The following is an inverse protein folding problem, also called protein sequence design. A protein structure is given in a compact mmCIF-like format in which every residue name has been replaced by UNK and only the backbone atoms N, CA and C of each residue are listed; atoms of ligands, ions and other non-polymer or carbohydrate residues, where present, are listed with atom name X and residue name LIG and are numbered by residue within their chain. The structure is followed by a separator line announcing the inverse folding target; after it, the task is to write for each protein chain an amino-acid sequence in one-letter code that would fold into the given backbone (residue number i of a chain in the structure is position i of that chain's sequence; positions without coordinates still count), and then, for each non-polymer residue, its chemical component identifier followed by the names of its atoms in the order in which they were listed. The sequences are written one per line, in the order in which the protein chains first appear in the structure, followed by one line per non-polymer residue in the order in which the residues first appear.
data_IF_510709631011
#
_entry.id   IF_510709631011
#
_cell.length_a   1.000
_cell.length_b   1.000
_cell.length_c   1.000
_cell.angle_alpha   90.00
_cell.angle_beta   90.00
_cell.angle_gamma   90.00
#
_symmetry.space_group_name_H-M   'P 1'
#
loop_
_entity.id
_entity.type
_entity.pdbx_description
1 polymer ?
#
# COMPACT_ATOMS: atom_id res chain seq x y z
N UNK A 1 -19.53 6.29 -25.06
CA UNK A 1 -18.74 7.16 -25.41
C UNK A 1 -19.06 8.32 -24.89
N UNK A 2 -18.04 9.09 -23.98
CA UNK A 2 -17.96 9.91 -23.35
C UNK A 2 -18.35 11.51 -24.27
N UNK A 3 -18.84 12.60 -24.26
CA UNK A 3 -18.31 13.98 -25.24
C UNK A 3 -17.03 14.33 -25.29
N UNK A 4 -16.49 14.74 -26.50
CA UNK A 4 -15.29 14.90 -26.95
C UNK A 4 -15.22 16.42 -26.38
N UNK A 5 -14.45 16.63 -25.23
CA UNK A 5 -14.21 17.82 -24.60
C UNK A 5 -13.70 18.71 -25.86
N UNK A 6 -14.06 19.47 -26.21
CA UNK A 6 -13.59 20.60 -27.25
C UNK A 6 -12.86 21.93 -26.50
N UNK A 7 -11.42 21.74 -26.51
CA UNK A 7 -10.42 22.54 -26.33
C UNK A 7 -10.52 23.87 -25.33
N UNK A 8 -11.01 23.77 -24.41
CA UNK A 8 -10.65 24.57 -23.58
C UNK A 8 -9.52 25.51 -23.59
N UNK A 9 -9.47 26.92 -24.28
CA UNK A 9 -8.12 27.20 -23.84
C UNK A 9 -7.59 27.42 -22.39
N UNK A 10 -6.07 27.03 -22.24
CA UNK A 10 -5.79 26.83 -21.32
C UNK A 10 -5.25 28.38 -20.01
N UNK A 11 -6.48 28.33 -19.49
CA UNK A 11 -5.98 29.35 -18.79
C UNK A 11 -4.75 29.09 -17.56
N UNK A 12 -4.58 30.16 -17.03
CA UNK A 12 -3.26 30.11 -15.98
C UNK A 12 -4.11 29.80 -14.66
N UNK A 13 -3.53 28.25 -14.23
CA UNK A 13 -4.03 27.98 -13.09
C UNK A 13 -3.05 28.17 -12.09
N UNK A 14 -3.43 28.86 -11.28
CA UNK A 14 -2.57 29.30 -9.76
C UNK A 14 -2.53 28.11 -8.90
N UNK A 15 -1.93 27.32 -8.35
CA UNK A 15 -2.19 26.61 -7.44
C UNK A 15 -1.56 27.07 -5.88
N UNK A 16 -2.30 27.05 -4.74
CA UNK A 16 -1.75 27.33 -3.64
C UNK A 16 -2.32 26.13 -2.46
N UNK A 17 -1.58 26.56 -1.14
CA UNK A 17 -2.20 25.76 -0.35
C UNK A 17 -3.33 25.84 0.10
N UNK A 18 -4.52 25.00 0.84
CA UNK A 18 -5.30 25.43 1.05
C UNK A 18 -5.15 25.82 2.70
N UNK A 19 -5.86 27.14 2.50
CA UNK A 19 -5.89 27.82 4.36
C UNK A 19 -7.60 28.08 4.58
N UNK A 20 -8.10 27.16 5.55
CA UNK A 20 -9.02 27.19 5.74
C UNK A 20 -9.65 28.61 6.09
N UNK A 21 -10.44 28.76 6.15
CA UNK A 21 -12.01 30.12 5.62
C UNK A 21 -11.32 31.46 4.76
N UNK A 22 -10.14 30.94 4.29
CA UNK A 22 -10.01 32.04 3.31
C UNK A 22 -10.03 31.54 1.93
N UNK A 23 -9.21 30.51 1.54
CA UNK A 23 -9.35 29.33 0.02
C UNK A 23 -10.43 29.84 -0.50
N UNK A 24 -12.01 29.48 -0.29
CA UNK A 24 -12.84 29.15 -0.89
C UNK A 24 -13.18 30.82 -1.41
N UNK A 25 -12.84 31.75 -0.64
CA UNK A 25 -13.38 33.19 -0.88
C UNK A 25 -12.35 33.70 -1.78
N UNK A 26 -10.69 33.30 -1.78
CA UNK A 26 -9.73 33.63 -2.76
C UNK A 26 -10.57 33.05 -4.37
N UNK A 27 -10.42 31.67 -4.32
CA UNK A 27 -10.96 31.19 -5.44
C UNK A 27 -12.34 31.79 -5.90
N UNK A 28 -13.19 32.21 -5.60
CA UNK A 28 -14.72 32.77 -5.77
C UNK A 28 -14.05 34.48 -6.12
N UNK A 29 -13.72 35.14 -6.21
CA UNK A 29 -12.98 36.20 -6.54
C UNK A 29 -12.11 36.29 -7.55
N UNK A 30 -10.71 35.33 -7.81
CA UNK A 30 -10.01 34.67 -8.72
C UNK A 30 -10.66 34.78 -9.82
N UNK A 31 -11.65 34.04 -10.06
CA UNK A 31 -12.63 33.15 -10.97
C UNK A 31 -13.40 34.91 -11.43
N UNK A 32 -13.30 35.54 -10.91
CA UNK A 32 -14.28 36.52 -11.59
C UNK A 32 -13.06 37.59 -12.88
N UNK A 33 -12.14 37.35 -12.42
CA UNK A 33 -10.79 37.85 -13.08
C UNK A 33 -9.89 37.20 -13.93
N UNK A 34 -10.81 35.84 -14.42
CA UNK A 34 -10.20 34.49 -15.29
C UNK A 34 -9.38 33.88 -14.71
N UNK A 35 -9.00 34.02 -13.86
CA UNK A 35 -7.92 33.24 -12.78
C UNK A 35 -8.38 31.69 -12.45
N UNK A 36 -7.81 30.74 -12.84
CA UNK A 36 -8.25 29.51 -12.21
C UNK A 36 -7.29 29.18 -10.90
N UNK A 37 -7.74 28.61 -9.84
CA UNK A 37 -6.92 28.50 -8.62
C UNK A 37 -7.38 27.15 -8.26
N UNK A 38 -6.13 26.35 -8.14
CA UNK A 38 -6.25 25.21 -8.09
C UNK A 38 -5.83 24.93 -6.15
N UNK A 39 -6.24 24.41 -5.14
CA UNK A 39 -5.90 24.14 -3.66
C UNK A 39 -4.64 23.13 -3.67
N UNK A 40 -3.26 23.22 -3.40
CA UNK A 40 -2.64 22.39 -3.08
C UNK A 40 -3.04 21.41 -1.19
N UNK A 41 -3.54 20.14 -0.82
CA UNK A 41 -3.32 19.46 0.18
C UNK A 41 -2.05 19.84 1.11
N UNK A 42 -2.48 19.78 2.26
CA UNK A 42 -1.03 20.10 3.34
C UNK A 42 -0.59 18.44 3.35
N UNK A 43 -0.57 17.66 2.93
CA UNK A 43 0.27 16.20 2.54
C UNK A 43 -0.29 15.74 1.71
N UNK A 44 0.65 15.85 0.94
CA UNK A 44 0.80 15.49 -0.35
C UNK A 44 0.99 13.15 -0.22
N UNK A 45 0.23 12.66 -1.07
CA UNK A 45 0.40 11.42 -0.97
C UNK A 45 1.72 10.80 -1.03
N UNK A 46 2.83 11.38 -2.03
CA UNK A 46 4.26 11.29 -2.17
C UNK A 46 4.75 11.01 -0.56
N UNK A 47 4.11 11.92 0.13
CA UNK A 47 4.90 12.53 1.66
C UNK A 47 4.21 10.73 2.51
N UNK A 48 3.18 10.60 2.25
CA UNK A 48 2.42 9.51 2.92
C UNK A 48 3.03 8.43 2.49
N UNK A 49 3.68 7.82 1.46
CA UNK A 49 4.40 6.85 0.23
C UNK A 49 5.85 6.57 1.43
N UNK A 50 6.54 8.01 0.82
CA UNK A 50 7.72 8.27 1.93
C UNK A 50 7.50 7.35 3.22
N UNK A 51 7.04 7.51 3.87
CA UNK A 51 6.70 6.88 5.62
C UNK A 51 6.05 5.49 5.77
N UNK A 52 5.17 5.04 4.19
CA UNK A 52 5.21 3.43 4.14
C UNK A 52 5.80 2.48 3.68
N UNK A 53 7.14 3.15 2.92
CA UNK A 53 8.93 2.68 2.23
C UNK A 53 9.97 2.94 3.60
N UNK A 54 9.63 3.66 4.34
CA UNK A 54 10.97 3.23 5.05
C UNK A 54 10.80 2.95 6.30
N UNK A 55 9.74 1.76 6.42
CA UNK A 55 9.15 0.40 7.34
C UNK A 55 10.97 -0.27 7.54
N UNK A 56 11.74 -0.09 8.30
CA UNK A 56 12.86 -0.84 8.79
C UNK A 56 12.80 -2.52 7.66
N UNK A 57 14.10 -2.80 7.48
CA UNK A 57 13.34 -4.38 6.67
C UNK A 57 13.76 -4.92 8.32
N UNK A 58 12.79 -5.42 9.18
CA UNK A 58 12.45 -6.41 10.25
C UNK A 58 14.08 -7.53 10.27
N UNK A 59 14.64 -7.32 11.02
CA UNK A 59 15.67 -8.53 11.06
C UNK A 59 14.96 -9.66 12.06
N UNK A 60 15.43 -10.99 11.41
CA UNK A 60 14.60 -11.97 12.53
C UNK A 60 15.43 -12.15 13.27
N UNK A 61 14.83 -11.88 14.99
CA UNK A 61 15.48 -12.07 16.40
C UNK A 61 15.56 -13.46 16.71
N UNK A 62 14.54 -14.32 16.08
CA UNK A 62 14.31 -15.73 16.67
C UNK A 62 15.28 -16.62 16.05
N UNK A 63 16.25 -17.28 17.04
CA UNK A 63 16.79 -19.22 16.71
C UNK A 63 16.11 -19.65 16.47
N UNK A 64 15.22 -19.89 15.34
CA UNK A 64 14.44 -20.85 14.51
C UNK A 64 14.88 -22.37 14.96
N UNK A 65 14.29 -23.18 15.56
CA UNK A 65 15.07 -24.62 15.73
C UNK A 65 14.82 -25.81 14.23
N UNK A 66 13.83 -25.35 13.24
CA UNK A 66 13.97 -25.82 12.33
C UNK A 66 13.55 -24.43 11.41
N UNK A 67 14.34 -24.20 10.32
CA UNK A 67 15.20 -23.83 9.28
C UNK A 67 14.35 -24.01 7.54
N UNK A 68 13.46 -23.70 7.57
CA UNK A 68 12.79 -24.16 6.10
C UNK A 68 13.39 -23.44 5.11
N UNK A 69 13.61 -21.59 5.17
CA UNK A 69 14.15 -21.24 4.01
C UNK A 69 15.09 -19.96 4.83
N UNK A 70 15.76 -19.49 4.31
CA UNK A 70 16.37 -18.08 4.58
C UNK A 70 15.10 -16.72 4.88
N UNK A 71 15.64 -16.24 6.20
CA UNK A 71 14.73 -15.45 6.92
C UNK A 71 14.23 -14.19 5.79
N UNK A 72 12.95 -14.25 5.58
CA UNK A 72 12.24 -13.05 4.99
C UNK A 72 10.73 -12.61 5.45
N UNK A 73 10.25 -11.40 5.18
CA UNK A 73 9.48 -10.92 5.78
C UNK A 73 8.89 -10.14 5.21
N UNK A 74 7.30 -9.81 5.13
CA UNK A 74 6.53 -8.96 4.15
C UNK A 74 6.28 -9.53 3.09
N UNK A 75 6.01 -10.93 2.79
CA UNK A 75 6.20 -11.89 1.48
C UNK A 75 5.22 -12.17 1.31
N UNK A 76 4.37 -12.70 0.20
CA UNK A 76 3.31 -13.45 -0.34
C UNK A 76 4.30 -14.68 -0.81
N UNK A 77 3.62 -15.94 0.04
CA UNK A 77 4.49 -17.34 -0.56
C UNK A 77 3.29 -18.81 -1.36
N UNK A 78 3.77 -19.71 -1.75
CA UNK A 78 3.19 -20.43 -1.98
C UNK A 78 3.63 -22.08 -1.37
N UNK A 79 2.53 -22.62 -1.45
CA UNK A 79 3.14 -24.05 -1.16
C UNK A 79 2.46 -24.88 -1.67
N UNK A 80 2.94 -25.90 -2.55
CA UNK A 80 2.44 -26.73 -3.54
C UNK A 80 1.97 -28.13 -2.51
N UNK A 81 0.94 -28.51 -3.02
CA UNK A 81 0.08 -29.93 -2.73
C UNK A 81 -0.02 -30.70 -3.17
N UNK A 82 -0.18 -32.01 -2.65
CA UNK A 82 0.08 -33.17 -3.29
C UNK A 82 -1.47 -33.77 -4.39
N UNK A 83 -2.08 -33.16 -4.18
CA UNK A 83 -3.07 -33.38 -5.44
C UNK A 83 -2.92 -32.04 -6.71
N UNK A 84 -1.97 -31.47 -6.45
CA UNK A 84 -1.75 -30.44 -7.28
C UNK A 84 -1.81 -29.22 -7.62
N UNK A 85 -2.51 -28.90 -6.46
CA UNK A 85 -3.19 -27.69 -6.05
C UNK A 85 -1.91 -26.65 -5.43
N UNK A 86 -2.31 -25.38 -5.23
CA UNK A 86 -1.11 -24.44 -4.43
C UNK A 86 -1.89 -23.91 -3.05
N UNK A 87 -1.54 -23.95 -1.96
CA UNK A 87 -2.15 -22.67 -1.09
C UNK A 87 -1.21 -21.50 -1.10
N UNK A 88 -1.57 -20.46 -1.39
CA UNK A 88 -0.97 -19.10 -1.36
C UNK A 88 -0.87 -18.48 -0.03
N UNK A 89 -0.43 -17.66 0.67
CA UNK A 89 -0.43 -17.34 2.21
C UNK A 89 0.08 -15.86 1.62
N UNK A 90 -0.21 -14.81 2.77
CA UNK A 90 0.37 -13.77 3.14
C UNK A 90 1.35 -13.82 4.12
N UNK A 91 2.46 -12.93 4.87
CA UNK A 91 2.64 -12.54 6.30
C UNK A 91 4.03 -11.41 6.13
N UNK A 92 3.03 -10.59 7.41
CA UNK A 92 4.58 -9.62 7.32
C UNK A 92 5.49 -10.14 8.59
N UNK A 93 5.00 -11.38 8.89
CA UNK A 93 6.07 -11.80 10.09
C UNK A 93 7.40 -12.66 9.15
N UNK A 94 8.14 -13.27 10.10
CA UNK A 94 9.28 -14.19 9.14
C UNK A 94 8.48 -15.19 8.65
N UNK A 95 8.91 -15.65 7.83
CA UNK A 95 8.15 -16.55 6.78
C UNK A 95 8.59 -18.20 7.78
N UNK A 96 9.35 -18.29 8.34
CA UNK A 96 9.66 -19.58 8.72
C UNK A 96 9.03 -20.15 9.89
N UNK A 97 8.21 -19.09 10.78
CA UNK A 97 7.20 -19.07 11.64
C UNK A 97 6.35 -19.46 11.03
N UNK A 98 5.33 -19.25 10.16
CA UNK A 98 4.90 -19.10 9.84
C UNK A 98 4.91 -20.48 9.18
N UNK A 99 5.67 -21.14 8.17
CA UNK A 99 5.81 -22.58 7.68
C UNK A 99 6.21 -23.70 8.85
N UNK A 100 6.68 -23.11 9.99
CA UNK A 100 6.36 -23.58 10.97
C UNK A 100 4.73 -24.32 11.60
N UNK A 101 4.27 -22.64 12.10
CA UNK A 101 2.93 -22.43 12.40
C UNK A 101 2.16 -23.74 11.13
N UNK A 102 2.07 -23.72 9.90
CA UNK A 102 1.59 -24.45 9.22
C UNK A 102 1.83 -26.22 9.49
N UNK A 103 3.45 -26.19 9.68
CA UNK A 103 4.03 -27.79 9.47
C UNK A 103 3.13 -28.46 10.83
N UNK A 104 3.13 -27.78 11.99
CA UNK A 104 2.71 -28.46 13.26
C UNK A 104 0.61 -28.45 12.94
N UNK A 105 0.33 -27.56 12.30
CA UNK A 105 -0.97 -27.47 12.26
C UNK A 105 -1.25 -29.15 11.47
N UNK A 106 -0.58 -29.36 10.76
CA UNK A 106 -0.73 -30.77 9.91
C UNK A 106 -0.06 -31.94 10.26
N UNK A 107 1.18 -31.56 11.13
CA UNK A 107 1.15 -32.47 11.94
C UNK A 107 -0.10 -32.92 13.16
N UNK A 108 -0.43 -31.50 14.23
CA UNK A 108 -1.04 -32.08 14.77
C UNK A 108 -2.75 -32.28 14.12
N UNK A 109 -2.66 -32.57 12.79
CA UNK A 109 -4.27 -33.15 12.13
C UNK A 109 -3.44 -34.74 11.80
N UNK A 110 -3.04 -35.53 13.01
CA UNK A 110 -3.01 -36.68 12.06
C UNK A 110 -4.57 -37.25 12.27
N UNK A 111 -5.39 -36.84 11.23
CA UNK A 111 -6.51 -37.71 10.73
C UNK A 111 -6.03 -38.74 10.44
N UNK A 112 -5.83 -40.29 10.83
CA UNK A 112 -6.05 -41.51 10.46
C UNK A 112 -7.24 -41.58 9.08
N UNK A 113 -6.45 -41.71 8.20
CA UNK A 113 -7.52 -42.21 7.20
C UNK A 113 -7.49 -43.56 7.83
#
# INVERSE_FOLDING_TARGET
MGPSVEGRERRPIHVMPYLYSVSHNVKKVANRYGVDVLFSAPTKLRQICSLMTKQKKAKCTKKHANVFIRCVFAVVYLIPLSCGRVYIGQTGRCLNERLREHSLAVKGKMVVI
#
